data_IF_403021536762
#
_entry.id   IF_403021536762
#
_cell.length_a   1.000
_cell.length_b   1.000
_cell.length_c   1.000
_cell.angle_alpha   90.00
_cell.angle_beta   90.00
_cell.angle_gamma   90.00
#
_symmetry.space_group_name_H-M   'P 1'
#
loop_
_entity.id
_entity.type
_entity.pdbx_description
1 polymer ?
#
# COMPACT_ATOMS: atom_id res chain seq x y z
N UNK A 1 17.59 12.65 15.66
CA UNK A 1 16.57 11.66 16.30
C UNK A 1 17.49 11.38 17.52
N UNK A 2 17.23 11.29 18.70
CA UNK A 2 17.96 10.91 19.80
C UNK A 2 17.17 9.70 20.37
N UNK A 3 17.47 8.35 20.35
CA UNK A 3 16.84 7.02 20.46
C UNK A 3 17.85 6.35 22.23
N UNK A 4 16.97 5.88 22.95
CA UNK A 4 17.71 5.06 23.88
C UNK A 4 17.53 3.94 23.93
N UNK A 5 18.07 2.75 24.16
CA UNK A 5 17.88 1.54 23.73
C UNK A 5 17.24 0.68 25.27
N UNK A 6 16.46 -0.02 25.31
CA UNK A 6 16.19 -0.65 26.14
C UNK A 6 17.54 -2.17 27.04
N UNK A 7 17.53 -1.88 28.13
CA UNK A 7 18.43 -2.88 28.86
C UNK A 7 18.86 -4.29 28.71
N UNK A 8 19.13 -4.75 28.52
CA UNK A 8 19.37 -6.38 28.89
C UNK A 8 18.40 -7.34 27.64
N UNK A 9 18.56 -6.65 25.95
CA UNK A 9 17.88 -7.04 24.88
C UNK A 9 18.80 -7.83 24.29
N UNK A 10 19.16 -8.74 23.96
CA UNK A 10 19.64 -9.77 23.35
C UNK A 10 19.69 -10.35 21.94
N UNK A 11 20.80 -10.57 20.98
CA UNK A 11 20.17 -11.08 19.72
C UNK A 11 20.05 -12.45 19.83
N UNK A 12 19.46 -13.08 18.66
CA UNK A 12 18.95 -14.51 18.95
C UNK A 12 20.22 -15.61 19.00
N UNK A 13 21.40 -15.13 19.24
CA UNK A 13 23.04 -15.73 19.13
C UNK A 13 23.45 -15.43 20.72
N UNK A 14 22.43 -14.56 21.38
CA UNK A 14 23.15 -14.59 23.15
C UNK A 14 23.88 -12.91 23.15
N UNK A 15 23.81 -12.47 21.69
CA UNK A 15 25.07 -10.83 21.66
C UNK A 15 24.09 -9.82 22.40
N UNK A 16 24.31 -9.04 23.08
CA UNK A 16 23.51 -8.27 23.57
C UNK A 16 23.46 -7.19 22.60
N UNK A 17 22.47 -6.34 22.43
CA UNK A 17 22.22 -5.21 21.62
C UNK A 17 22.40 -4.25 22.34
N UNK A 18 23.29 -3.33 21.42
CA UNK A 18 23.98 -2.18 22.14
C UNK A 18 23.54 -0.87 20.55
N UNK A 19 23.67 0.44 21.47
CA UNK A 19 23.98 1.42 20.31
C UNK A 19 24.43 1.30 19.64
N UNK A 20 25.83 0.68 19.59
CA UNK A 20 26.58 0.03 18.05
C UNK A 20 26.29 -0.79 17.10
N UNK A 21 25.64 -1.76 17.80
CA UNK A 21 25.21 -2.87 16.93
C UNK A 21 23.52 -2.26 16.15
N UNK A 22 23.34 -1.40 16.81
CA UNK A 22 22.07 -0.69 15.74
C UNK A 22 22.79 0.35 15.08
N UNK A 23 23.69 0.62 15.19
CA UNK A 23 24.45 1.87 14.11
C UNK A 23 25.25 1.11 13.09
N UNK A 24 26.10 0.08 13.43
CA UNK A 24 26.06 -0.79 12.25
C UNK A 24 25.37 -1.88 11.51
N UNK A 25 24.29 -2.44 11.98
CA UNK A 25 23.00 -2.50 11.34
C UNK A 25 22.60 -1.86 10.72
N UNK A 26 22.16 -0.29 10.63
CA UNK A 26 21.69 0.59 9.62
C UNK A 26 22.87 0.85 8.34
N UNK A 27 23.89 0.88 9.48
CA UNK A 27 25.09 1.35 8.16
C UNK A 27 25.25 0.03 7.14
N UNK A 28 25.41 -1.19 7.41
CA UNK A 28 25.44 -1.81 6.46
C UNK A 28 24.41 -2.13 5.72
N UNK A 29 23.11 -1.82 5.95
CA UNK A 29 21.88 -2.04 5.70
C UNK A 29 21.53 -1.27 4.20
N UNK A 30 22.03 0.53 4.95
CA UNK A 30 21.95 1.46 3.38
C UNK A 30 22.86 1.22 2.58
N UNK A 31 24.46 0.30 2.70
CA UNK A 31 25.57 -0.48 1.75
C UNK A 31 24.82 -1.37 1.45
N UNK A 32 23.86 -2.22 1.70
CA UNK A 32 23.58 -3.00 0.48
C UNK A 32 22.10 -3.09 -0.36
N UNK A 33 21.46 -2.21 0.28
CA UNK A 33 20.14 -1.79 -0.23
C UNK A 33 19.87 -0.49 -0.42
N UNK A 34 19.59 -0.06 -1.87
CA UNK A 34 19.03 1.02 -2.48
C UNK A 34 17.93 1.54 -1.99
N UNK A 35 16.49 0.99 -1.46
CA UNK A 35 15.87 1.03 -1.00
C UNK A 35 15.75 1.86 0.13
N UNK A 36 16.71 1.21 1.16
CA UNK A 36 16.84 1.85 2.59
C UNK A 36 17.45 3.04 2.37
N UNK A 37 19.06 3.16 1.09
CA UNK A 37 19.65 4.70 1.23
C UNK A 37 18.40 5.37 0.73
N UNK A 38 17.87 5.44 -0.10
CA UNK A 38 16.41 6.12 -1.02
C UNK A 38 15.80 6.47 -0.11
N UNK A 39 15.71 5.95 1.38
CA UNK A 39 14.22 5.75 2.21
C UNK A 39 14.79 7.08 3.94
N UNK A 40 16.21 6.47 3.98
CA UNK A 40 16.83 7.26 4.75
C UNK A 40 17.97 8.21 4.62
N UNK A 41 17.25 9.39 4.60
CA UNK A 41 18.51 10.57 4.31
C UNK A 41 19.27 11.04 5.67
N UNK A 42 20.08 9.93 6.28
CA UNK A 42 20.93 10.01 7.17
C UNK A 42 22.21 10.54 6.56
N UNK A 43 22.84 11.85 7.37
CA UNK A 43 23.96 12.64 7.82
C UNK A 43 25.15 11.47 8.30
N UNK A 44 24.36 10.96 10.01
CA UNK A 44 25.14 10.37 10.59
C UNK A 44 25.05 9.55 11.49
N UNK A 45 25.22 8.46 12.26
CA UNK A 45 24.78 7.93 13.08
C UNK A 45 25.87 7.70 14.42
N UNK A 46 25.87 8.09 15.79
CA UNK A 46 26.68 7.90 16.76
C UNK A 46 25.93 7.65 18.02
N UNK A 47 26.68 6.50 18.31
CA UNK A 47 26.78 5.56 19.62
C UNK A 47 27.19 6.11 20.72
N UNK A 48 26.58 5.91 22.09
CA UNK A 48 27.22 5.53 23.27
C UNK A 48 26.62 4.59 23.64
N UNK A 49 27.32 3.66 24.35
CA UNK A 49 26.53 2.79 25.33
C UNK A 49 25.25 1.95 24.57
N UNK A 50 24.33 2.55 25.00
CA UNK A 50 22.72 2.38 24.51
C UNK A 50 21.98 3.57 24.30
N UNK A 51 22.44 4.86 24.22
CA UNK A 51 22.31 5.77 23.27
C UNK A 51 22.59 5.78 22.04
N UNK A 52 22.02 6.57 20.74
CA UNK A 52 22.06 6.17 19.63
C UNK A 52 21.47 7.32 18.95
N UNK A 53 22.47 8.17 18.15
CA UNK A 53 21.69 9.83 17.77
C UNK A 53 21.71 9.29 16.12
N UNK A 54 20.63 9.49 15.27
CA UNK A 54 20.86 9.93 14.29
C UNK A 54 20.32 11.07 13.66
N UNK A 55 21.68 11.94 13.20
CA UNK A 55 21.25 13.27 12.07
C UNK A 55 20.98 12.54 10.94
N UNK A 56 20.15 13.45 10.34
CA UNK A 56 19.76 13.57 9.43
C UNK A 56 20.73 14.78 8.17
N UNK A 57 20.31 14.84 6.91
CA UNK A 57 20.81 16.02 6.15
C UNK A 57 20.17 17.16 6.11
N UNK A 58 18.66 16.84 6.27
CA UNK A 58 17.81 17.85 6.02
C UNK A 58 16.47 17.28 7.18
N UNK A 59 15.69 18.19 7.82
CA UNK A 59 14.61 18.11 8.73
C UNK A 59 14.00 17.10 7.79
N UNK A 60 13.78 15.70 8.88
CA UNK A 60 12.84 14.18 7.92
C UNK A 60 11.86 14.02 9.31
N UNK A 61 10.83 14.62 9.49
CA UNK A 61 10.07 14.24 9.94
C UNK A 61 9.23 12.60 10.38
N UNK A 62 9.45 12.04 8.79
CA UNK A 62 9.29 10.60 8.80
C UNK A 62 9.93 9.62 9.35
N UNK A 63 11.23 10.20 9.74
CA UNK A 63 12.49 9.60 10.06
C UNK A 63 11.72 8.20 10.71
N UNK A 64 10.78 8.64 11.68
CA UNK A 64 10.48 7.35 12.67
C UNK A 64 10.01 6.14 12.05
N UNK A 65 8.70 6.41 11.54
CA UNK A 65 7.88 5.75 10.55
C UNK A 65 9.00 4.88 9.37
N UNK A 66 9.92 5.92 9.03
CA UNK A 66 10.96 4.89 7.68
C UNK A 66 11.80 3.99 8.95
N UNK A 67 12.75 4.41 10.09
CA UNK A 67 12.82 3.15 11.28
C UNK A 67 12.05 2.18 11.51
N UNK A 68 10.81 2.18 11.47
CA UNK A 68 9.82 1.04 11.56
C UNK A 68 9.62 0.27 10.73
N UNK A 69 10.56 0.71 9.17
CA UNK A 69 10.41 -0.11 7.99
C UNK A 69 11.13 -1.59 8.16
N UNK A 70 10.30 -2.95 7.69
CA UNK A 70 11.19 -3.99 7.78
C UNK A 70 12.84 -3.81 7.10
N UNK A 71 12.47 -3.02 6.12
CA UNK A 71 13.83 -2.45 5.62
C UNK A 71 15.21 -2.57 6.36
N UNK A 72 14.54 -1.46 7.62
CA UNK A 72 15.51 -0.91 8.52
C UNK A 72 15.56 -1.51 9.77
N UNK A 73 15.06 -3.13 9.66
CA UNK A 73 15.49 -4.11 10.49
C UNK A 73 16.91 -3.99 11.32
N UNK A 74 16.82 -4.31 12.45
CA UNK A 74 18.13 -4.69 13.14
C UNK A 74 18.46 -5.93 13.42
N UNK A 75 19.70 -6.01 12.74
CA UNK A 75 20.03 -7.53 12.88
C UNK A 75 21.58 -7.43 13.52
N UNK A 76 22.02 -8.48 14.03
CA UNK A 76 23.56 -8.45 13.85
C UNK A 76 24.50 -8.97 13.42
N UNK A 77 25.40 -7.79 13.07
CA UNK A 77 26.27 -7.83 11.61
C UNK A 77 27.68 -8.97 12.70
N UNK A 78 27.35 -8.54 13.29
CA UNK A 78 28.74 -10.27 13.77
C UNK A 78 28.27 -11.81 13.90
N UNK A 79 27.42 -11.57 13.51
CA UNK A 79 26.75 -13.17 12.84
C UNK A 79 27.38 -13.91 12.15
N UNK A 80 27.60 -15.42 12.34
CA UNK A 80 28.40 -16.07 11.46
C UNK A 80 27.44 -16.66 10.08
N UNK A 81 25.91 -16.12 10.33
CA UNK A 81 25.19 -16.68 8.80
C UNK A 81 24.92 -15.43 8.16
N UNK A 82 24.60 -15.65 7.08
CA UNK A 82 24.52 -14.54 6.20
C UNK A 82 22.83 -13.95 6.13
N UNK A 83 23.14 -12.57 6.58
CA UNK A 83 21.73 -12.00 6.86
C UNK A 83 21.08 -12.24 5.32
N UNK A 84 21.20 -12.89 4.14
CA UNK A 84 20.39 -13.08 3.27
C UNK A 84 19.40 -14.37 3.47
N UNK A 85 20.09 -15.05 4.35
CA UNK A 85 19.53 -16.94 4.57
C UNK A 85 18.82 -16.82 6.04
N UNK A 86 19.97 -16.43 6.95
CA UNK A 86 19.55 -16.73 8.29
C UNK A 86 19.99 -15.51 9.17
N UNK A 87 19.36 -13.95 9.05
CA UNK A 87 19.25 -13.11 9.80
C UNK A 87 19.38 -13.13 11.42
N UNK A 88 20.26 -12.82 12.37
CA UNK A 88 19.75 -13.12 13.86
C UNK A 88 19.33 -11.58 14.28
N UNK A 89 18.36 -11.51 14.61
CA UNK A 89 17.44 -10.34 14.82
C UNK A 89 17.35 -10.27 16.88
N UNK A 90 16.42 -9.54 17.19
CA UNK A 90 16.26 -9.37 18.60
C UNK A 90 14.39 -9.84 18.72
N UNK A 91 13.86 -11.03 17.89
CA UNK A 91 12.45 -10.78 17.45
C UNK A 91 12.33 -12.25 17.82
N UNK A 92 11.06 -12.35 18.13
CA UNK A 92 10.33 -13.34 19.08
C UNK A 92 10.38 -14.93 18.46
N UNK A 93 10.64 -15.48 17.75
CA UNK A 93 11.42 -15.94 16.42
C UNK A 93 12.35 -16.19 16.07
N UNK A 94 13.01 -17.24 15.55
CA UNK A 94 14.65 -17.50 15.05
C UNK A 94 14.40 -18.12 14.18
N UNK A 95 15.14 -18.13 12.95
CA UNK A 95 15.00 -18.48 11.72
C UNK A 95 15.74 -20.17 11.81
N UNK A 96 15.05 -21.14 11.74
CA UNK A 96 15.58 -22.65 11.23
C UNK A 96 16.18 -22.93 9.80
N UNK A 97 14.78 -22.58 9.20
CA UNK A 97 15.31 -23.06 8.05
C UNK A 97 14.74 -22.16 6.89
N UNK A 98 15.00 -21.62 6.03
CA UNK A 98 14.21 -20.92 4.82
C UNK A 98 15.01 -21.17 3.50
N UNK A 99 14.08 -21.24 2.63
CA UNK A 99 14.13 -21.42 1.02
C UNK A 99 12.94 -20.44 0.24
N UNK A 100 14.15 -19.38 -0.36
CA UNK A 100 13.49 -18.70 -0.94
C UNK A 100 12.04 -18.61 -1.79
N UNK A 101 11.30 -18.20 -1.90
CA UNK A 101 9.46 -18.33 -2.60
C UNK A 101 9.01 -19.46 -2.21
N UNK A 102 9.25 -20.61 -1.22
CA UNK A 102 9.40 -21.47 -0.95
C UNK A 102 8.60 -21.83 0.84
N UNK A 103 9.15 -21.83 1.65
CA UNK A 103 9.30 -22.39 3.23
C UNK A 103 10.30 -21.43 3.79
N UNK A 104 9.55 -20.73 4.84
CA UNK A 104 10.10 -19.96 6.43
C UNK A 104 9.61 -20.86 7.50
N UNK A 105 10.87 -21.92 8.11
CA UNK A 105 10.38 -22.26 9.68
C UNK A 105 11.31 -21.07 10.69
N UNK A 106 10.57 -21.04 11.38
CA UNK A 106 11.05 -20.27 12.52
C UNK A 106 10.72 -21.22 13.75
N UNK A 107 11.36 -20.78 15.33
CA UNK A 107 11.58 -21.49 16.34
C UNK A 107 11.40 -20.59 17.22
N UNK A 108 10.46 -20.40 18.37
CA UNK A 108 10.62 -19.78 19.73
C UNK A 108 12.40 -19.06 19.75
N UNK A 109 12.24 -17.50 20.52
CA UNK A 109 13.65 -17.23 20.99
C UNK A 109 13.07 -17.41 22.32
N UNK A 110 13.56 -18.44 23.07
CA UNK A 110 13.43 -18.36 24.41
C UNK A 110 13.89 -17.18 25.78
N UNK A 111 14.97 -16.63 24.96
CA UNK A 111 15.39 -15.35 25.84
C UNK A 111 14.60 -14.09 25.38
N UNK A 112 13.62 -13.79 24.51
CA UNK A 112 12.89 -12.98 23.85
C UNK A 112 12.63 -11.74 25.05
N UNK A 113 12.68 -10.54 25.16
CA UNK A 113 12.56 -9.43 25.99
C UNK A 113 11.43 -9.28 26.27
N UNK A 114 10.87 -9.06 25.09
CA UNK A 114 8.92 -9.14 25.51
C UNK A 114 8.85 -10.54 26.51
N UNK A 115 8.69 -11.67 27.25
CA UNK A 115 8.45 -12.54 27.38
C UNK A 115 8.40 -13.62 26.44
N UNK A 116 7.93 -15.05 26.86
CA UNK A 116 7.80 -16.35 26.11
C UNK A 116 6.72 -16.13 25.50
N UNK A 117 7.15 -16.23 23.82
CA UNK A 117 6.73 -16.45 22.76
C UNK A 117 5.38 -17.81 23.29
N UNK A 118 3.97 -17.37 22.43
CA UNK A 118 3.18 -18.55 22.93
C UNK A 118 2.98 -19.88 22.21
N UNK A 119 3.53 -19.51 20.54
CA UNK A 119 3.97 -20.79 19.76
C UNK A 119 5.60 -21.33 19.73
N UNK A 120 5.71 -22.70 19.38
CA UNK A 120 7.31 -23.54 19.70
C UNK A 120 7.44 -23.35 18.26
N UNK A 121 7.10 -23.15 17.39
CA UNK A 121 7.17 -23.05 15.86
C UNK A 121 6.36 -22.15 15.32
N UNK A 122 6.78 -22.29 14.29
CA UNK A 122 6.00 -21.17 12.74
C UNK A 122 6.50 -21.62 11.33
N UNK A 123 5.69 -22.16 11.01
CA UNK A 123 5.93 -22.59 9.49
C UNK A 123 5.32 -21.73 8.49
N UNK A 124 5.50 -21.11 7.90
CA UNK A 124 5.46 -19.83 6.24
C UNK A 124 5.82 -20.58 5.10
N UNK A 125 4.39 -20.67 4.49
CA UNK A 125 4.49 -21.51 3.10
C UNK A 125 4.31 -20.53 2.19
N UNK A 126 4.58 -20.32 1.30
CA UNK A 126 4.48 -19.16 0.17
C UNK A 126 3.69 -20.34 -1.18
N UNK A 127 2.28 -19.39 -1.37
CA UNK A 127 1.54 -19.62 -2.86
C UNK A 127 1.26 -18.77 -3.13
N UNK A 128 1.50 -18.12 -4.30
CA UNK A 128 0.78 -17.11 -5.72
C UNK A 128 -0.58 -16.41 -5.74
N UNK A 129 -0.92 -18.22 -5.79
CA UNK A 129 -2.43 -18.39 -5.72
C UNK A 129 -3.45 -18.43 -5.00
N UNK A 130 -4.40 -17.95 -4.67
CA UNK A 130 -5.45 -17.23 -3.74
C UNK A 130 -5.90 -18.84 -3.53
N UNK A 131 -6.51 -19.40 -4.16
CA UNK A 131 -7.26 -20.50 -4.10
C UNK A 131 -6.72 -21.41 -3.34
N UNK A 132 -5.46 -21.70 -4.03
CA UNK A 132 -4.27 -22.92 -3.17
C UNK A 132 -4.54 -22.76 -1.91
N UNK A 133 -4.40 -21.14 -1.47
CA UNK A 133 -4.16 -20.79 0.03
C UNK A 133 -5.39 -21.14 0.45
N UNK A 134 -6.32 -20.84 -0.14
CA UNK A 134 -7.43 -21.19 0.86
C UNK A 134 -7.64 -22.89 0.93
N UNK A 135 -7.71 -23.25 0.06
CA UNK A 135 -7.61 -24.65 0.22
C UNK A 135 -6.82 -25.60 0.84
N UNK A 136 -5.36 -24.85 1.58
CA UNK A 136 -4.72 -25.58 2.30
C UNK A 136 -5.45 -24.97 3.87
N UNK A 137 -6.15 -24.05 3.96
CA UNK A 137 -6.51 -23.82 5.05
C UNK A 137 -8.08 -24.49 5.38
N UNK A 138 -8.94 -24.85 4.15
CA UNK A 138 -9.60 -25.58 4.13
C UNK A 138 -9.22 -27.12 4.62
N UNK A 139 -8.59 -27.50 3.98
CA UNK A 139 -7.82 -29.07 4.17
C UNK A 139 -7.26 -28.91 5.69
N UNK A 140 -7.20 -27.81 6.20
CA UNK A 140 -5.98 -27.84 7.16
C UNK A 140 -4.62 -28.24 7.36
N UNK A 141 -4.00 -28.20 5.91
CA UNK A 141 -2.92 -27.93 5.63
C UNK A 141 -2.30 -26.57 6.30
N UNK A 142 -3.11 -25.55 6.71
CA UNK A 142 -2.45 -24.38 6.98
C UNK A 142 -3.27 -23.64 8.01
N UNK A 143 -2.84 -22.88 9.25
CA UNK A 143 -3.61 -22.45 10.39
C UNK A 143 -3.95 -20.98 10.17
N UNK A 144 -3.32 -20.22 9.37
CA UNK A 144 -3.97 -19.02 8.72
C UNK A 144 -3.44 -18.90 7.43
N UNK A 145 -4.15 -18.03 6.32
CA UNK A 145 -4.26 -17.63 5.17
C UNK A 145 -4.24 -16.28 4.87
N UNK A 146 -2.97 -15.69 4.51
CA UNK A 146 -3.49 -14.07 4.65
C UNK A 146 -3.87 -14.08 3.08
N UNK A 147 -4.80 -13.07 2.85
CA UNK A 147 -5.16 -12.41 1.49
C UNK A 147 -6.48 -12.99 0.41
N UNK A 148 -6.92 -13.23 0.86
CA UNK A 148 -8.11 -14.41 0.53
C UNK A 148 -9.09 -13.63 -0.15
N UNK A 149 -9.36 -14.31 -2.13
CA UNK A 149 -9.69 -13.67 -2.90
C UNK A 149 -10.85 -13.87 -2.43
N UNK A 150 -11.90 -12.47 -2.50
CA UNK A 150 -13.25 -11.76 -2.39
C UNK A 150 -13.94 -13.23 -2.73
N UNK A 151 -14.19 -14.31 -4.01
CA UNK A 151 -14.55 -15.17 -4.41
C UNK A 151 -14.69 -16.37 -3.62
N UNK A 152 -13.37 -16.88 -2.99
CA UNK A 152 -13.50 -17.90 -2.41
C UNK A 152 -14.13 -17.35 -0.69
N UNK A 153 -14.45 -15.89 -0.35
CA UNK A 153 -15.11 -15.71 1.32
C UNK A 153 -16.08 -16.72 1.81
N UNK A 154 -16.77 -16.68 0.63
CA UNK A 154 -18.04 -17.83 0.86
C UNK A 154 -17.54 -19.17 1.23
N UNK A 155 -16.40 -19.62 0.45
CA UNK A 155 -16.26 -21.18 0.86
C UNK A 155 -15.64 -21.39 2.23
N UNK A 156 -15.08 -20.17 2.79
CA UNK A 156 -14.70 -20.34 4.14
C UNK A 156 -15.68 -19.68 5.38
N UNK A 157 -16.54 -18.72 5.06
CA UNK A 157 -17.36 -18.97 6.00
C UNK A 157 -18.92 -20.22 5.73
N UNK A 158 -18.68 -20.52 4.90
CA UNK A 158 -19.68 -21.96 4.70
C UNK A 158 -19.15 -23.54 5.53
N UNK A 159 -17.77 -23.24 6.09
CA UNK A 159 -16.88 -23.74 6.92
C UNK A 159 -16.77 -24.05 7.96
N UNK A 160 -17.12 -25.04 8.58
CA UNK A 160 -17.10 -25.03 10.39
C UNK A 160 -15.20 -25.52 10.58
N UNK A 161 -14.19 -25.12 9.65
CA UNK A 161 -13.19 -25.15 10.30
C UNK A 161 -12.37 -23.75 10.18
N UNK A 162 -12.45 -23.00 9.47
CA UNK A 162 -12.14 -21.87 9.90
C UNK A 162 -12.98 -20.72 9.52
N UNK A 163 -12.72 -18.95 9.72
CA UNK A 163 -13.33 -17.95 9.48
C UNK A 163 -12.74 -16.90 9.04
N UNK A 164 -13.25 -16.12 8.23
CA UNK A 164 -12.99 -14.73 7.86
C UNK A 164 -12.59 -13.86 8.73
N UNK A 165 -11.40 -13.37 9.16
CA UNK A 165 -10.87 -11.92 9.67
C UNK A 165 -10.77 -11.30 8.62
N UNK A 166 -11.31 -10.09 8.89
CA UNK A 166 -11.37 -8.70 8.32
C UNK A 166 -10.36 -7.61 8.52
N UNK A 167 -9.59 -6.81 8.68
CA UNK A 167 -9.37 -5.31 9.26
C UNK A 167 -9.41 -4.19 8.12
N UNK A 168 -10.13 -3.45 8.27
CA UNK A 168 -9.81 -2.20 7.31
C UNK A 168 -8.41 -1.74 6.89
N UNK A 169 -8.12 -1.60 5.78
CA UNK A 169 -6.78 -1.73 5.45
C UNK A 169 -6.11 -0.08 4.74
N UNK A 170 -5.07 0.05 4.35
CA UNK A 170 -5.08 1.47 3.54
C UNK A 170 -4.88 1.49 2.35
N UNK A 171 -5.03 0.22 1.50
CA UNK A 171 -5.32 0.15 0.43
C UNK A 171 -6.66 0.62 -0.27
N UNK A 172 -6.30 1.07 -1.53
CA UNK A 172 -7.32 2.25 -2.42
C UNK A 172 -7.47 1.70 -3.91
N UNK A 173 -8.04 1.32 -4.29
CA UNK A 173 -8.16 0.90 -5.94
C UNK A 173 -8.80 2.58 -6.30
N UNK A 174 -8.25 2.92 -7.79
CA UNK A 174 -8.60 4.00 -8.42
C UNK A 174 -8.56 3.77 -9.92
N UNK A 175 -9.22 4.69 -10.54
CA UNK A 175 -8.32 5.10 -11.29
C UNK A 175 -7.50 5.94 -12.04
N UNK A 176 -6.40 5.49 -12.21
CA UNK A 176 -5.10 6.32 -12.98
C UNK A 176 -5.20 7.18 -14.36
N UNK A 177 -5.26 8.38 -14.29
CA UNK A 177 -5.68 9.28 -15.41
C UNK A 177 -3.86 9.34 -16.02
N UNK A 178 -3.87 8.94 -17.29
CA UNK A 178 -2.91 9.93 -18.23
C UNK A 178 -2.49 11.46 -18.42
N UNK A 179 -1.88 11.91 -17.58
CA UNK A 179 -1.74 13.29 -17.68
C UNK A 179 -1.45 14.12 -18.98
N UNK A 180 -0.61 12.56 -19.83
CA UNK A 180 -0.05 13.53 -21.35
C UNK A 180 -1.19 13.28 -22.64
N UNK A 181 -2.15 12.56 -22.04
CA UNK A 181 -2.83 11.96 -22.80
C UNK A 181 -3.98 12.76 -23.18
N UNK A 182 -4.03 13.72 -24.41
CA UNK A 182 -4.76 14.51 -24.95
C UNK A 182 -6.49 14.79 -24.61
N UNK A 183 -6.62 13.18 -24.30
CA UNK A 183 -7.95 12.68 -24.37
C UNK A 183 -8.65 12.79 -22.90
N UNK A 184 -7.55 13.47 -21.85
CA UNK A 184 -7.67 12.94 -20.28
C UNK A 184 -7.53 14.46 -19.68
N UNK A 185 -8.60 15.45 -20.78
CA UNK A 185 -8.35 16.80 -19.97
C UNK A 185 -9.48 16.76 -18.39
N UNK A 186 -9.74 17.95 -17.85
CA UNK A 186 -10.11 18.28 -16.64
C UNK A 186 -12.04 17.48 -16.84
N UNK A 187 -12.34 18.13 -17.94
CA UNK A 187 -13.97 17.86 -17.46
C UNK A 187 -14.21 16.30 -18.49
N UNK A 188 -13.13 15.18 -18.57
CA UNK A 188 -12.75 13.86 -18.72
C UNK A 188 -13.33 13.24 -17.74
N UNK A 189 -11.85 13.31 -17.16
CA UNK A 189 -11.50 13.28 -15.32
C UNK A 189 -12.54 13.13 -14.51
N UNK A 190 -13.24 14.54 -14.53
CA UNK A 190 -14.41 14.92 -13.91
C UNK A 190 -15.69 14.12 -13.99
N UNK A 191 -16.34 14.16 -15.30
CA UNK A 191 -17.01 12.77 -16.27
C UNK A 191 -16.62 11.63 -15.70
N UNK A 192 -15.38 10.94 -15.70
CA UNK A 192 -14.73 9.30 -15.35
C UNK A 192 -15.57 9.53 -13.81
N UNK A 193 -14.80 10.45 -12.97
CA UNK A 193 -15.40 10.34 -11.62
C UNK A 193 -16.48 10.05 -11.23
N UNK A 194 -17.37 10.56 -11.89
CA UNK A 194 -18.69 10.66 -12.01
C UNK A 194 -20.19 9.32 -12.33
N UNK A 195 -19.39 9.03 -13.07
CA UNK A 195 -19.68 7.85 -14.22
C UNK A 195 -19.36 6.14 -12.94
N UNK A 196 -18.46 6.36 -12.15
CA UNK A 196 -18.23 5.32 -11.29
C UNK A 196 -19.00 5.17 -10.02
N UNK A 197 -20.17 4.33 -9.76
CA UNK A 197 -20.71 3.80 -8.85
C UNK A 197 -19.89 3.18 -7.55
N UNK A 198 -19.22 4.27 -6.81
CA UNK A 198 -18.51 3.56 -5.22
C UNK A 198 -19.31 2.59 -4.80
N UNK A 199 -20.52 2.87 -4.44
CA UNK A 199 -21.48 1.66 -3.40
C UNK A 199 -22.20 0.75 -3.88
N UNK A 200 -22.10 0.71 -5.36
CA UNK A 200 -22.41 -0.51 -5.93
C UNK A 200 -21.14 -1.68 -6.10
N UNK A 201 -20.10 -1.07 -6.53
CA UNK A 201 -18.56 -1.90 -6.55
C UNK A 201 -18.59 -2.33 -4.78
N UNK A 202 -18.19 -1.11 -3.89
CA UNK A 202 -18.23 -1.54 -2.54
C UNK A 202 -18.99 -3.25 -2.14
N UNK A 203 -20.09 -3.22 -2.24
CA UNK A 203 -21.43 -3.81 -1.65
C UNK A 203 -20.95 -4.77 -2.64
N UNK A 204 -20.73 -5.12 -4.37
CA UNK A 204 -21.11 -5.96 -5.38
C UNK A 204 -19.47 -6.93 -5.54
N UNK A 205 -18.80 -6.01 -5.92
CA UNK A 205 -17.57 -6.36 -6.38
C UNK A 205 -16.63 -7.05 -5.11
N UNK A 206 -16.70 -6.27 -3.91
CA UNK A 206 -15.79 -6.65 -2.51
C UNK A 206 -16.59 -7.36 -1.54
N UNK A 207 -17.90 -7.44 -2.02
CA UNK A 207 -18.81 -8.35 -1.03
C UNK A 207 -18.74 -7.65 0.58
N UNK A 208 -18.96 -6.30 0.44
CA UNK A 208 -19.19 -5.73 1.52
C UNK A 208 -17.35 -5.24 2.33
N UNK A 209 -16.38 -5.77 1.47
CA UNK A 209 -14.47 -5.80 2.18
C UNK A 209 -14.67 -4.34 1.73
N UNK A 210 -15.06 -3.71 1.35
CA UNK A 210 -14.54 -2.47 0.71
C UNK A 210 -15.32 -1.15 1.59
N UNK A 211 -15.04 -0.09 1.56
CA UNK A 211 -15.38 0.98 1.36
C UNK A 211 -15.77 1.80 0.36
N UNK A 212 -16.50 2.69 -0.25
CA UNK A 212 -16.68 3.67 -0.81
C UNK A 212 -15.61 5.02 -0.86
N UNK A 213 -14.38 5.17 -1.64
CA UNK A 213 -13.40 5.70 -1.80
C UNK A 213 -13.85 7.55 -2.07
N UNK A 214 -13.64 8.46 -1.80
CA UNK A 214 -13.18 9.81 -2.68
C UNK A 214 -12.05 10.39 -2.48
N UNK A 215 -11.34 10.61 -1.05
CA UNK A 215 -9.63 10.80 -0.96
C UNK A 215 -8.54 10.05 -1.11
N UNK A 216 -7.69 9.85 -1.48
CA UNK A 216 -6.62 8.66 -1.26
C UNK A 216 -6.68 8.15 -0.08
N UNK A 217 -6.63 9.17 0.82
CA UNK A 217 -6.26 8.52 2.57
C UNK A 217 -7.69 8.01 3.21
N UNK A 218 -7.78 7.31 3.50
CA UNK A 218 -9.09 7.07 4.14
C UNK A 218 -9.23 7.49 5.82
N UNK A 219 -10.64 7.34 5.97
CA UNK A 219 -11.06 7.89 7.96
C UNK A 219 -10.39 7.40 9.14
N UNK A 220 -9.87 6.30 8.75
CA UNK A 220 -8.81 5.85 9.45
C UNK A 220 -7.34 6.30 10.73
N UNK A 221 -7.29 7.63 9.40
CA UNK A 221 -6.09 8.46 10.32
C UNK A 221 -6.47 9.30 10.11
N UNK A 222 -6.25 10.01 11.80
CA UNK A 222 -7.07 10.71 12.58
C UNK A 222 -6.32 12.31 12.31
N UNK A 223 -7.34 13.00 12.41
CA UNK A 223 -6.83 14.50 12.02
C UNK A 223 -6.93 14.89 10.51
N UNK A 224 -7.00 13.70 9.47
CA UNK A 224 -7.65 13.89 8.32
C UNK A 224 -8.84 13.87 7.85
N UNK A 225 -9.44 15.01 6.97
CA UNK A 225 -10.60 15.13 6.64
C UNK A 225 -10.86 14.16 5.54
N UNK A 226 -12.14 13.87 5.95
CA UNK A 226 -12.81 12.64 4.70
C UNK A 226 -13.67 13.77 4.01
N UNK A 227 -14.30 13.92 2.88
CA UNK A 227 -15.28 14.05 2.15
C UNK A 227 -16.07 13.36 1.78
N UNK A 228 -17.23 13.78 1.61
CA UNK A 228 -18.62 12.97 0.97
C UNK A 228 -18.04 12.42 -0.21
N UNK A 229 -17.93 10.71 -0.64
CA UNK A 229 -18.42 10.19 -1.49
C UNK A 229 -19.12 10.89 -2.48
N UNK A 230 -18.08 11.31 -3.44
CA UNK A 230 -18.87 11.62 -5.12
C UNK A 230 -20.26 10.50 -5.61
N UNK A 231 -21.35 10.77 -5.44
CA UNK A 231 -22.73 9.66 -5.81
C UNK A 231 -22.41 9.90 -7.47
N UNK A 232 -22.76 8.65 -8.05
CA UNK A 232 -22.86 8.46 -9.69
C UNK A 232 -24.00 9.53 -9.99
N UNK A 233 -23.23 10.23 -11.27
CA UNK A 233 -24.40 11.32 -11.96
C UNK A 233 -23.93 11.26 -13.43
N UNK A 234 -24.55 10.21 -14.13
CA UNK A 234 -24.40 9.75 -15.61
C UNK A 234 -24.94 10.92 -16.47
N UNK A 235 -25.50 11.78 -15.83
CA UNK A 235 -25.98 13.34 -16.61
C UNK A 235 -25.90 14.04 -16.79
N UNK A 236 -24.99 13.99 -15.74
CA UNK A 236 -23.59 15.93 -15.14
C UNK A 236 -22.59 15.13 -16.17
N UNK A 237 -22.50 13.77 -16.27
CA UNK A 237 -20.90 13.05 -16.79
C UNK A 237 -20.97 13.41 -18.89
N UNK A 238 -22.54 13.19 -18.73
CA UNK A 238 -22.99 13.44 -20.44
C UNK A 238 -22.58 15.09 -20.70
N UNK A 239 -22.83 16.33 -19.67
CA UNK A 239 -23.20 16.98 -20.09
C UNK A 239 -21.61 17.77 -19.91
N UNK A 240 -20.74 17.18 -19.50
CA UNK A 240 -19.48 17.23 -19.30
C UNK A 240 -18.86 17.19 -20.49
N UNK A 241 -19.05 16.08 -20.98
CA UNK A 241 -18.75 15.41 -22.20
C UNK A 241 -18.92 16.05 -23.72
N UNK A 242 -20.63 16.86 -23.59
CA UNK A 242 -20.66 17.36 -24.97
C UNK A 242 -20.33 18.57 -24.79
N UNK A 243 -19.70 19.30 -23.87
CA UNK A 243 -18.67 20.61 -23.65
C UNK A 243 -17.58 20.07 -24.47
N UNK A 244 -17.04 19.16 -24.37
CA UNK A 244 -15.88 18.86 -25.52
C UNK A 244 -16.50 17.88 -26.56
N UNK A 245 -17.81 18.30 -27.29
CA UNK A 245 -17.82 17.42 -28.45
C UNK A 245 -18.20 16.23 -28.62
N UNK A 246 -18.17 15.25 -26.93
CA UNK A 246 -18.70 14.02 -27.50
C UNK A 246 -20.33 14.01 -27.31
N UNK A 247 -21.27 12.90 -28.21
CA UNK A 247 -22.26 12.56 -27.98
C UNK A 247 -22.26 11.31 -28.03
N UNK A 248 -23.51 10.55 -27.98
CA UNK A 248 -23.90 9.04 -28.26
C UNK A 248 -23.42 8.35 -29.80
N UNK A 249 -23.76 9.71 -30.87
CA UNK A 249 -23.42 9.54 -32.64
C UNK A 249 -21.64 10.07 -32.36
N UNK A 250 -21.14 10.16 -31.17
CA UNK A 250 -19.77 10.46 -31.11
C UNK A 250 -18.89 10.44 -29.73
N UNK A 251 -18.92 9.12 -30.13
CA UNK A 251 -18.34 8.90 -28.06
C UNK A 251 -16.85 9.25 -28.01
N UNK A 252 -16.58 9.48 -26.73
CA UNK A 252 -15.20 9.19 -26.32
C UNK A 252 -14.79 8.20 -26.28
N UNK A 253 -13.83 7.48 -27.55
CA UNK A 253 -13.16 6.21 -27.06
C UNK A 253 -11.67 6.29 -26.43
N UNK A 254 -11.39 5.33 -25.24
CA UNK A 254 -10.47 5.40 -24.12
C UNK A 254 -10.22 4.20 -24.12
N UNK A 255 -8.75 4.26 -24.27
CA UNK A 255 -7.88 2.82 -23.74
C UNK A 255 -7.67 2.75 -22.52
N UNK A 256 -8.14 1.95 -21.78
CA UNK A 256 -8.25 1.84 -20.78
C UNK A 256 -7.87 0.14 -20.19
N UNK A 257 -6.63 0.19 -19.36
CA UNK A 257 -5.55 -0.64 -19.27
C UNK A 257 -5.74 -1.67 -17.54
N UNK A 258 -6.11 -2.75 -17.59
CA UNK A 258 -5.92 -3.71 -16.14
C UNK A 258 -5.14 -4.38 -16.38
N UNK A 259 -5.06 -5.39 -14.84
CA UNK A 259 -4.14 -6.53 -14.57
C UNK A 259 -4.52 -7.36 -13.70
N UNK A 260 -4.25 -8.96 -14.08
CA UNK A 260 -4.61 -9.59 -12.58
C UNK A 260 -3.73 -9.91 -11.06
N UNK A 261 -2.73 -9.20 -11.24
CA UNK A 261 -2.35 -8.91 -10.10
C UNK A 261 -2.59 -8.55 -8.81
N UNK A 262 -4.30 -8.04 -9.29
CA UNK A 262 -5.28 -8.20 -8.66
C UNK A 262 -6.83 -8.03 -8.98
N UNK A 263 -6.95 -9.43 -8.50
CA UNK A 263 -8.12 -10.39 -9.36
C UNK A 263 -9.52 -9.53 -9.72
N UNK A 264 -9.73 -8.49 -8.54
CA UNK A 264 -11.04 -7.73 -8.30
C UNK A 264 -10.98 -6.86 -9.65
N UNK A 265 -9.66 -5.91 -9.51
CA UNK A 265 -9.34 -4.84 -10.50
C UNK A 265 -9.93 -4.83 -11.88
N UNK A 266 -9.87 -6.51 -12.54
CA UNK A 266 -10.22 -6.81 -14.06
C UNK A 266 -12.02 -6.41 -14.15
N UNK A 267 -12.16 -6.99 -12.76
CA UNK A 267 -13.94 -6.96 -12.83
C UNK A 267 -14.63 -5.89 -12.42
N UNK A 268 -14.13 -4.69 -11.60
CA UNK A 268 -14.25 -3.44 -11.58
C UNK A 268 -13.96 -2.78 -12.53
N UNK A 269 -13.11 -3.25 -13.52
CA UNK A 269 -12.81 -2.18 -14.51
C UNK A 269 -13.99 -2.72 -15.81
N UNK A 270 -14.46 -3.78 -15.54
CA UNK A 270 -15.83 -4.26 -16.32
C UNK A 270 -16.85 -3.60 -16.46
N UNK A 271 -17.45 -3.40 -14.95
CA UNK A 271 -18.19 -2.49 -14.29
C UNK A 271 -18.11 -0.71 -14.71
N UNK A 272 -16.44 -0.51 -14.96
CA UNK A 272 -16.84 1.33 -15.37
C UNK A 272 -17.13 1.27 -16.69
N UNK A 273 -16.80 -0.02 -17.48
CA UNK A 273 -16.56 0.03 -18.88
C UNK A 273 -18.26 -0.12 -19.35
N UNK A 274 -19.04 -0.49 -18.54
CA UNK A 274 -20.59 -0.48 -18.86
C UNK A 274 -21.42 0.88 -18.24
N UNK A 275 -21.13 1.40 -17.25
CA UNK A 275 -21.37 2.31 -16.86
C UNK A 275 -21.08 3.91 -17.45
N UNK A 276 -19.82 3.65 -17.82
CA UNK A 276 -19.12 4.87 -18.68
C UNK A 276 -19.62 4.96 -20.52
N UNK A 277 -20.15 3.76 -20.74
CA UNK A 277 -21.06 3.75 -22.02
C UNK A 277 -22.21 4.40 -22.05
N UNK A 278 -22.74 4.23 -20.53
CA UNK A 278 -24.08 4.88 -20.62
C UNK A 278 -24.06 6.54 -20.78
N UNK A 279 -23.11 6.95 -20.22
CA UNK A 279 -22.29 8.46 -20.09
C UNK A 279 -21.35 8.79 -22.04
N UNK A 280 -21.57 7.81 -22.61
CA UNK A 280 -20.98 8.06 -24.23
C UNK A 280 -19.09 7.89 -24.24
N UNK A 281 -18.99 7.40 -23.10
CA UNK A 281 -17.52 6.72 -22.90
C UNK A 281 -17.24 5.67 -23.49
N UNK A 282 -16.43 5.22 -24.93
CA UNK A 282 -16.13 3.80 -25.54
C UNK A 282 -15.03 3.50 -25.04
N UNK A 283 -14.87 2.36 -23.93
CA UNK A 283 -14.02 2.19 -22.85
C UNK A 283 -13.46 0.56 -24.14
N UNK A 284 -12.15 0.79 -24.68
CA UNK A 284 -11.69 -0.17 -24.91
C UNK A 284 -10.57 -0.97 -23.60
N UNK A 285 -11.06 -1.72 -23.21
CA UNK A 285 -10.47 -2.62 -21.90
C UNK A 285 -9.44 -3.53 -22.23
N UNK A 286 -8.10 -3.38 -21.91
CA UNK A 286 -7.45 -4.48 -21.97
C UNK A 286 -6.83 -4.85 -20.38
N UNK A 287 -6.24 -6.06 -20.40
CA UNK A 287 -5.54 -6.94 -19.32
C UNK A 287 -4.49 -7.17 -19.74
N UNK A 288 -3.68 -6.82 -19.11
CA UNK A 288 -1.36 -7.10 -19.13
C UNK A 288 -0.91 -7.91 -17.92
N UNK A 289 -0.22 -8.45 -18.33
CA UNK A 289 0.65 -9.42 -17.03
C UNK A 289 1.48 -8.34 -16.50
N UNK A 290 2.50 -6.87 -17.03
CA UNK A 290 3.21 -6.47 -16.02
C UNK A 290 2.97 -5.02 -16.32
N UNK A 291 1.63 -4.15 -15.80
CA UNK A 291 1.15 -3.14 -15.66
C UNK A 291 2.24 -2.50 -15.44
N UNK A 292 2.97 -2.28 -14.99
CA UNK A 292 4.04 -1.36 -14.42
C UNK A 292 5.02 -0.77 -15.76
N UNK A 293 5.22 -2.21 -16.11
CA UNK A 293 6.24 -2.04 -17.36
C UNK A 293 5.16 -1.24 -18.79
N UNK A 294 4.17 -1.78 -19.19
CA UNK A 294 3.28 -0.85 -19.85
C UNK A 294 2.71 0.13 -19.28
N UNK A 295 2.34 0.70 -18.63
CA UNK A 295 2.49 2.23 -18.40
C UNK A 295 3.64 3.36 -18.48
N UNK A 296 4.79 2.65 -18.69
CA UNK A 296 5.63 3.22 -19.48
C UNK A 296 5.86 3.93 -20.46
N UNK A 297 4.77 3.81 -21.32
CA UNK A 297 4.61 4.46 -22.65
C UNK A 297 3.18 5.22 -22.29
N UNK A 298 3.50 6.15 -22.63
CA UNK A 298 2.49 7.35 -22.50
C UNK A 298 1.34 7.35 -23.36
N UNK A 299 1.73 6.54 -25.06
CA UNK A 299 0.95 6.41 -25.57
C UNK A 299 -0.35 5.32 -26.21
N UNK A 300 0.35 4.19 -25.29
CA UNK A 300 -0.44 2.92 -25.26
C UNK A 300 -1.77 3.14 -24.42
N UNK A 301 -1.90 4.11 -23.21
CA UNK A 301 -2.87 4.17 -22.71
C UNK A 301 -3.48 5.37 -22.05
N UNK A 302 -4.78 5.60 -21.87
CA UNK A 302 -5.60 6.76 -21.52
C UNK A 302 -6.20 6.50 -20.01
N UNK A 303 -6.65 5.77 -19.75
CA UNK A 303 -7.30 5.64 -17.80
C UNK A 303 -6.32 4.11 -17.90
N UNK A 304 -6.22 3.66 -16.03
CA UNK A 304 -5.44 2.66 -15.77
C UNK A 304 -6.68 1.88 -14.81
N UNK A 305 -6.87 1.04 -14.24
CA UNK A 305 -6.79 0.39 -13.21
C UNK A 305 -5.87 0.38 -12.42
N UNK A 306 -5.84 0.86 -10.86
CA UNK A 306 -4.81 0.97 -10.61
C UNK A 306 -5.03 0.55 -9.04
N UNK A 307 -4.00 0.25 -7.95
CA UNK A 307 -3.95 0.07 -6.59
C UNK A 307 -2.93 0.39 -5.97
N UNK A 308 -3.26 1.25 -5.36
CA UNK A 308 -1.97 1.93 -4.23
C UNK A 308 -1.81 1.83 -2.96
N UNK A 309 -0.91 1.60 -1.82
CA UNK A 309 -1.14 1.60 -0.49
C UNK A 309 -0.84 2.54 -0.02
N UNK A 310 -1.84 3.48 0.85
CA UNK A 310 -1.75 4.61 0.37
C UNK A 310 -0.78 5.20 1.73
N UNK A 311 -0.81 4.26 3.01
CA UNK A 311 -0.18 4.79 4.35
C UNK A 311 0.29 3.75 4.83
N UNK A 312 1.87 3.22 4.36
CA UNK A 312 2.11 1.58 4.25
C UNK A 312 2.87 1.85 5.72
N UNK A 313 2.99 3.33 6.49
CA UNK A 313 4.21 3.46 7.40
C UNK A 313 3.66 4.38 8.80
N UNK A 314 2.16 4.31 8.54
CA UNK A 314 1.43 5.19 9.23
C UNK A 314 1.04 6.88 8.91
N UNK A 315 2.20 7.55 7.84
CA UNK A 315 2.04 9.07 7.39
C UNK A 315 1.92 8.91 6.10
N UNK A 316 1.37 10.22 5.81
CA UNK A 316 1.05 10.48 4.57
C UNK A 316 1.97 10.51 3.64
N UNK A 317 2.94 11.59 3.90
CA UNK A 317 3.56 11.88 2.95
C UNK A 317 4.82 10.71 1.81
N UNK A 318 5.02 9.57 2.53
CA UNK A 318 5.18 8.69 1.34
C UNK A 318 3.88 8.51 0.27
N UNK A 319 3.09 8.51 0.57
CA UNK A 319 1.90 8.84 -0.35
C UNK A 319 2.08 10.10 -1.43
N UNK A 320 1.97 10.94 -0.79
CA UNK A 320 2.64 12.55 -1.81
C UNK A 320 3.54 12.45 -2.36
N UNK A 321 4.39 11.99 -1.91
CA UNK A 321 6.12 12.05 -2.33
C UNK A 321 6.01 10.91 -3.31
N UNK A 322 5.63 9.95 -3.55
CA UNK A 322 5.90 9.04 -4.26
C UNK A 322 4.73 9.25 -5.82
N UNK A 323 3.31 9.48 -5.45
CA UNK A 323 2.52 9.48 -6.22
C UNK A 323 1.31 10.46 -6.82
N UNK A 324 2.21 12.15 -6.17
CA UNK A 324 1.86 13.26 -6.32
C UNK A 324 3.05 14.09 -6.74
N UNK A 325 4.61 14.01 -6.29
CA UNK A 325 5.36 14.61 -6.96
C UNK A 325 5.65 14.36 -8.75
N UNK A 326 5.77 15.05 -9.42
CA UNK A 326 6.35 15.09 -10.78
C UNK A 326 7.43 14.01 -10.95
N UNK A 327 7.94 13.41 -10.46
CA UNK A 327 9.49 12.54 -10.18
C UNK A 327 9.09 11.14 -9.65
N UNK A 328 7.59 11.67 -8.46
CA UNK A 328 7.45 10.12 -8.09
C UNK A 328 6.98 8.56 -8.05
N UNK A 329 7.65 7.84 -7.88
CA UNK A 329 7.79 6.51 -8.41
C UNK A 329 6.70 5.71 -8.87
N UNK A 330 5.55 6.24 -8.06
CA UNK A 330 4.59 5.71 -8.17
C UNK A 330 3.05 6.74 -9.02
N UNK A 331 3.74 8.16 -9.31
CA UNK A 331 2.84 8.73 -10.13
C UNK A 331 3.24 8.69 -11.70
N UNK A 332 2.95 7.13 -11.80
CA UNK A 332 2.68 6.81 -13.70
C UNK A 332 1.86 7.58 -14.52
N UNK A 333 1.04 8.14 -14.00
CA UNK A 333 -0.28 9.48 -14.41
C UNK A 333 0.48 10.58 -14.42
N UNK A 334 1.60 10.80 -14.77
CA UNK A 334 2.25 12.24 -14.93
C UNK A 334 1.54 13.20 -14.70
N UNK A 335 1.03 13.61 -13.24
CA UNK A 335 0.47 14.86 -12.56
C UNK A 335 0.89 15.51 -12.29
N UNK A 336 0.67 16.62 -12.35
CA UNK A 336 1.41 17.67 -12.21
C UNK A 336 1.59 19.23 -11.36
N UNK A 337 1.34 19.46 -10.43
CA UNK A 337 0.72 21.10 -10.02
C UNK A 337 1.89 21.67 -9.25
N UNK A 338 2.02 22.66 -9.71
CA UNK A 338 3.34 23.44 -8.85
C UNK A 338 2.79 23.73 -7.43
N UNK A 339 1.56 23.99 -7.29
CA UNK A 339 1.11 24.63 -5.76
C UNK A 339 1.15 23.07 -5.09
N UNK A 340 0.53 22.22 -5.30
CA UNK A 340 0.59 20.63 -4.77
C UNK A 340 1.34 20.02 -4.22
N UNK A 341 2.96 20.36 -5.34
CA UNK A 341 4.16 20.61 -5.08
C UNK A 341 4.87 21.22 -4.29
N UNK A 342 4.10 22.03 -3.98
CA UNK A 342 4.41 23.10 -2.80
C UNK A 342 4.50 22.67 -1.56
N UNK A 343 3.31 22.13 -1.36
CA UNK A 343 2.58 21.61 -0.07
C UNK A 343 3.00 20.28 0.47
N UNK A 344 3.61 19.60 -0.74
CA UNK A 344 4.20 18.44 -0.21
C UNK A 344 5.61 18.75 0.13
N UNK A 345 6.41 20.06 -0.31
CA UNK A 345 7.82 20.32 0.39
C UNK A 345 7.21 20.48 1.91
N UNK A 346 6.70 21.84 2.19
CA UNK A 346 5.97 22.26 3.33
C UNK A 346 5.76 20.97 4.47
N UNK A 347 4.72 19.86 3.53
CA UNK A 347 4.61 18.64 4.70
C UNK A 347 6.38 18.09 5.04
N UNK A 348 6.54 17.77 4.27
CA UNK A 348 8.17 17.22 4.44
C UNK A 348 8.92 18.11 5.49
N UNK A 349 8.60 18.82 5.95
CA UNK A 349 9.11 20.17 6.48
C UNK A 349 8.39 20.06 7.86
N UNK A 350 7.33 19.79 7.93
CA UNK A 350 6.39 19.89 8.87
C UNK A 350 6.48 18.49 10.26
N UNK A 351 6.65 19.00 11.45
CA UNK A 351 6.78 18.44 12.70
C UNK A 351 5.54 18.39 13.10
N UNK A 352 5.26 16.98 14.14
CA UNK A 352 4.08 16.87 14.92
C UNK A 352 2.63 16.46 14.34
N UNK A 353 2.21 15.59 14.85
CA UNK A 353 1.12 14.97 14.16
C UNK A 353 -0.20 16.10 13.69
N UNK A 354 -0.37 16.92 14.20
CA UNK A 354 -1.65 17.99 13.84
C UNK A 354 -1.29 18.84 13.11
N UNK A 355 0.12 19.34 13.12
CA UNK A 355 0.18 19.57 11.77
C UNK A 355 0.44 19.59 10.41
N UNK A 356 1.26 18.19 10.59
CA UNK A 356 0.85 16.77 9.53
C UNK A 356 -0.35 17.05 8.32
N UNK A 357 -1.21 16.87 9.42
CA UNK A 357 -2.72 16.54 9.36
C UNK A 357 -3.20 17.78 8.67
N UNK A 358 -2.62 18.73 9.11
CA UNK A 358 -2.69 20.41 8.75
C UNK A 358 -2.88 20.39 7.35
N UNK A 359 -1.73 20.02 6.55
CA UNK A 359 -0.82 20.77 5.45
C UNK A 359 -1.44 19.21 5.01
N UNK A 360 -1.63 17.84 4.98
CA UNK A 360 -2.42 16.74 4.62
C UNK A 360 -3.72 16.95 4.08
N UNK A 361 -4.17 17.83 4.76
CA UNK A 361 -5.71 18.72 4.92
C UNK A 361 -5.52 19.56 3.53
N UNK A 362 -4.73 20.42 3.65
CA UNK A 362 -4.71 21.39 2.44
C UNK A 362 -4.29 21.20 0.92
N UNK A 363 -3.29 19.69 0.99
CA UNK A 363 -2.92 19.26 -0.55
C UNK A 363 -4.27 17.99 -1.09
N UNK A 364 -4.98 17.61 -0.01
CA UNK A 364 -6.80 16.97 -0.41
C UNK A 364 -7.25 18.24 -0.86
N UNK A 365 -7.00 19.42 -0.22
CA UNK A 365 -8.21 20.60 -0.89
C UNK A 365 -7.68 20.92 -2.37
N UNK A 366 -6.84 20.93 -2.68
CA UNK A 366 -6.08 21.59 -3.67
C UNK A 366 -5.97 20.69 -4.65
N UNK A 367 -5.46 19.33 -4.43
CA UNK A 367 -5.79 18.44 -5.51
C UNK A 367 -7.17 18.29 -5.74
N UNK A 368 -8.16 17.92 -5.08
CA UNK A 368 -9.59 17.55 -5.07
C UNK A 368 -9.90 18.67 -6.67
N UNK A 369 -9.63 19.54 -7.04
CA UNK A 369 -9.94 20.34 -8.01
C UNK A 369 -9.33 20.05 -9.71
N UNK A 370 -7.91 19.20 -9.48
CA UNK A 370 -7.48 18.93 -10.06
C UNK A 370 -7.80 17.24 -10.52
N UNK A 371 -8.65 16.67 -9.82
CA UNK A 371 -8.83 15.25 -9.77
C UNK A 371 -7.59 14.48 -10.48
N UNK A 372 -6.72 14.08 -10.14
CA UNK A 372 -5.13 13.43 -10.40
C UNK A 372 -5.78 12.04 -10.52
N UNK A 373 -6.49 11.64 -9.78
CA UNK A 373 -6.91 10.53 -9.92
C UNK A 373 -8.77 10.11 -9.22
N UNK A 374 -9.50 9.19 -9.94
CA UNK A 374 -11.09 8.53 -9.30
C UNK A 374 -10.38 7.53 -8.17
N UNK A 375 -10.56 7.50 -7.08
CA UNK A 375 -10.66 6.75 -6.00
C UNK A 375 -11.95 6.45 -5.90
N UNK A 376 -12.10 4.81 -5.82
CA UNK A 376 -13.14 4.07 -6.11
C UNK A 376 -13.63 3.37 -4.82
N UNK A 377 -12.49 2.58 -3.69
CA UNK A 377 -12.59 1.88 -2.78
C UNK A 377 -11.55 2.14 -1.73
N UNK A 378 -11.79 1.67 -0.37
CA UNK A 378 -10.96 1.56 0.43
C UNK A 378 -10.96 0.23 0.79
N UNK A 379 -10.16 -0.64 0.54
CA UNK A 379 -10.10 -2.13 0.62
C UNK A 379 -9.79 -2.83 2.06
N UNK A 380 -10.31 -3.39 2.76
CA UNK A 380 -10.07 -4.09 3.49
C UNK A 380 -8.83 -5.04 3.34
N UNK A 381 -7.91 -6.12 4.49
CA UNK A 381 -7.45 -6.82 4.49
C UNK A 381 -8.13 -7.79 4.91
N UNK A 382 -8.33 -9.48 4.08
CA UNK A 382 -9.20 -10.53 4.44
C UNK A 382 -8.58 -11.84 4.44
N UNK A 383 -8.48 -12.47 5.59
CA UNK A 383 -7.06 -13.31 6.65
C UNK A 383 -8.50 -14.36 6.73
N UNK A 384 -7.98 -15.59 6.45
CA UNK A 384 -8.47 -17.20 7.06
C UNK A 384 -8.28 -17.14 7.87
N UNK A 385 -8.83 -17.77 9.20
CA UNK A 385 -8.01 -18.16 10.26
C UNK A 385 -8.76 -19.73 10.53
N UNK A 386 -8.16 -20.52 10.49
CA UNK A 386 -8.50 -22.37 11.23
C UNK A 386 -9.34 -21.89 12.69
N UNK A 387 -10.46 -23.17 12.60
CA UNK A 387 -11.22 -22.64 13.66
C UNK A 387 -10.59 -23.44 15.26
N UNK A 388 -8.93 -23.30 15.16
CA UNK A 388 -8.66 -24.54 15.81
C UNK A 388 -7.53 -23.55 16.31
N UNK A 389 -7.24 -22.53 15.91
CA UNK A 389 -6.60 -21.07 16.36
C UNK A 389 -6.95 -20.34 17.53
N UNK A 390 -6.75 -20.84 19.04
CA UNK A 390 -7.67 -19.53 19.86
C UNK A 390 -6.64 -18.49 20.14
N UNK A 391 -7.14 -17.45 20.89
CA UNK A 391 -6.65 -16.14 21.18
C UNK A 391 -6.25 -16.55 22.27
#
# INVERSE_FOLDING_TARGET
>A
LELTLKDNIKFQNGHKLTGNAVKSSLEEGMKKSDLLKGSLPIKSISAKGQKVTITTEEPYPELKSELASPFAAIYDTKAKSKVTDKPVGTGPYQIDNYKRAQKLELTKFKDYWQGKPKLNKVNVTYHEDGNTRVDNLLSGKSDLTTDVPIDRISDVKNSKKANIQSTSGFRTHLLLYNHQSKKINKNVREAFDMVINRKEIAKNNSKNYAKPASPPINERLKNVKNDKVQPQDIEKAKKLLAQEGFSKSHPLKINMVTYDGRPELPKIGQVIQSEAKKANIDIQLRNVDDIDGYLKDPKAWDVSMYSYLTIPRGDTGYFFNTAYLPNGALNKGHYNNKEVTQLIKKLNTSFGEKQRASVTNEILEKSKGDIPNSYITYNDQIDGVSSKVKN
#
